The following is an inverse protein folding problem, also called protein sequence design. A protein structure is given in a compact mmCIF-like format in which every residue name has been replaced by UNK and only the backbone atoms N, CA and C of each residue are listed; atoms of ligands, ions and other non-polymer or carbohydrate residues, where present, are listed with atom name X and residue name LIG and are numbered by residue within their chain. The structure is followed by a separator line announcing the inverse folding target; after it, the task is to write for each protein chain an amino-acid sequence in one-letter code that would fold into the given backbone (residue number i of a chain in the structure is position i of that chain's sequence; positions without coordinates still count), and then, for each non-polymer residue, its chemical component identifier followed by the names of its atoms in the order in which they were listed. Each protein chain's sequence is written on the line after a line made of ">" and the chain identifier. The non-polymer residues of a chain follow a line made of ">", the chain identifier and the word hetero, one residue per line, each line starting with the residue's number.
data_IF_823722176857
#
_entry.id   IF_823722176857
#
_cell.length_a   1.000
_cell.length_b   1.000
_cell.length_c   1.000
_cell.angle_alpha   90.00
_cell.angle_beta   90.00
_cell.angle_gamma   90.00
#
_symmetry.space_group_name_H-M   'P 1'
#
loop_
_entity.id
_entity.type
_entity.pdbx_description
1 polymer ?
#
# COMPACT_ATOMS: atom_id res chain seq x y z
N UNK A 1 15.63 33.35 -6.71
CA UNK A 1 13.64 33.30 -6.84
C UNK A 1 13.33 32.06 -6.12
N UNK A 2 13.49 31.92 -5.03
CA UNK A 2 13.52 30.73 -3.92
C UNK A 2 11.65 30.41 -3.94
N UNK A 3 11.22 29.30 -4.59
CA UNK A 3 9.47 28.95 -4.28
C UNK A 3 9.91 27.97 -3.34
N UNK A 4 10.47 27.35 -2.32
CA UNK A 4 9.57 26.38 -1.18
C UNK A 4 8.55 25.87 -1.36
N UNK A 5 7.87 25.77 -2.55
CA UNK A 5 6.64 24.41 -2.29
C UNK A 5 6.69 23.20 -1.41
N UNK A 6 6.43 23.81 -0.37
CA UNK A 6 6.31 23.15 0.70
C UNK A 6 5.03 22.48 0.02
N UNK A 7 4.49 20.58 -0.31
CA UNK A 7 3.81 19.99 -0.12
C UNK A 7 2.85 19.91 1.08
N UNK A 8 1.71 20.57 1.08
CA UNK A 8 1.24 20.75 2.90
C UNK A 8 0.50 19.21 2.89
N UNK A 9 0.84 18.38 1.78
CA UNK A 9 0.08 16.71 2.03
C UNK A 9 0.34 16.12 3.32
N UNK A 10 1.05 15.66 3.42
CA UNK A 10 2.22 14.57 4.51
C UNK A 10 1.63 15.87 6.08
N UNK A 11 1.64 17.01 5.82
CA UNK A 11 1.24 17.51 7.35
C UNK A 11 -0.28 17.58 7.96
N UNK A 12 -1.02 17.71 6.63
CA UNK A 12 -2.43 17.59 6.56
C UNK A 12 -2.81 16.06 7.42
N UNK A 13 -2.59 15.01 6.94
CA UNK A 13 -2.39 13.65 7.38
C UNK A 13 -2.12 13.35 9.01
N UNK A 14 -0.96 14.09 9.65
CA UNK A 14 -0.41 14.19 10.11
C UNK A 14 -0.97 15.02 11.38
N UNK A 15 -1.67 16.16 10.97
CA UNK A 15 -2.96 17.19 11.87
C UNK A 15 -4.17 16.43 12.05
N UNK A 16 -4.85 15.34 11.19
CA UNK A 16 -5.80 15.08 11.15
C UNK A 16 -6.21 13.87 11.82
N UNK A 17 -4.96 12.97 12.61
CA UNK A 17 -4.59 11.72 13.39
C UNK A 17 -5.30 10.43 12.31
N UNK A 18 -5.23 10.68 10.71
CA UNK A 18 -5.44 9.60 10.41
C UNK A 18 -4.57 8.45 10.23
N UNK A 19 -4.97 6.91 10.49
CA UNK A 19 -4.20 6.20 10.93
C UNK A 19 -3.39 5.90 9.40
N UNK A 20 -2.39 5.52 9.14
CA UNK A 20 -1.63 4.63 8.29
C UNK A 20 -2.42 3.45 8.16
N UNK A 21 -2.39 2.86 6.65
CA UNK A 21 -2.90 1.66 6.46
C UNK A 21 -1.24 1.04 6.04
N UNK A 22 -1.73 -0.42 6.14
CA UNK A 22 -0.32 -1.45 5.86
C UNK A 22 -0.36 -1.89 4.84
N UNK A 23 0.24 -1.50 3.80
CA UNK A 23 0.42 -2.16 2.48
C UNK A 23 1.26 -2.60 2.09
N UNK A 24 1.55 -3.99 0.69
CA UNK A 24 2.46 -3.97 0.33
C UNK A 24 2.82 -2.93 -1.44
N UNK A 25 3.50 -2.36 -1.64
CA UNK A 25 3.93 -2.43 -3.01
C UNK A 25 4.50 -2.62 -3.53
N UNK A 26 4.15 -3.52 -4.86
CA UNK A 26 4.75 -3.35 -5.92
C UNK A 26 5.16 -3.01 -7.12
N UNK A 27 6.38 -3.10 -7.54
CA UNK A 27 7.10 -2.09 -8.24
C UNK A 27 7.64 -3.13 -9.49
N UNK A 28 7.26 -3.22 -11.04
CA UNK A 28 7.80 -3.82 -11.91
C UNK A 28 7.57 -3.21 -13.56
N UNK A 29 8.68 -3.49 -14.26
CA UNK A 29 8.12 -2.63 -15.45
C UNK A 29 6.66 -2.52 -16.27
N UNK A 30 5.93 -3.22 -15.46
CA UNK A 30 4.96 -2.86 -15.95
C UNK A 30 3.89 -1.84 -15.33
N UNK A 31 4.84 -1.42 -14.26
CA UNK A 31 4.66 -0.63 -13.34
C UNK A 31 4.53 -0.62 -11.60
N UNK A 32 3.42 0.23 -11.19
CA UNK A 32 3.08 0.34 -9.54
C UNK A 32 2.23 -0.76 -8.91
N UNK A 33 1.76 -1.31 -8.49
CA UNK A 33 0.83 -2.28 -7.87
C UNK A 33 0.59 -1.91 -6.18
N UNK A 34 -0.33 -1.36 -5.42
CA UNK A 34 -0.59 -1.25 -4.04
C UNK A 34 -2.11 -2.30 -3.50
N UNK A 35 -1.36 -3.39 -2.92
CA UNK A 35 -2.59 -4.14 -2.19
C UNK A 35 -2.34 -4.14 -0.58
N UNK A 36 -3.54 -4.46 -0.07
CA UNK A 36 -3.01 -4.67 1.01
C UNK A 36 -3.59 -6.52 1.41
N UNK A 37 -2.74 -7.35 2.27
CA UNK A 37 -2.73 -8.40 3.19
C UNK A 37 -4.22 -8.46 4.09
N UNK A 38 -4.58 -9.05 3.74
CA UNK A 38 -5.74 -9.32 5.29
C UNK A 38 -5.83 -11.01 5.53
N UNK A 39 -5.04 -11.42 6.45
CA UNK A 39 -5.36 -12.95 6.60
C UNK A 39 -6.76 -13.27 6.87
N UNK A 40 -7.46 -14.11 6.77
CA UNK A 40 -8.45 -14.75 6.04
C UNK A 40 -8.15 -15.90 6.64
N UNK A 41 -8.83 -16.29 7.99
CA UNK A 41 -8.78 -17.89 8.57
C UNK A 41 -10.03 -18.14 8.44
N UNK A 42 -9.86 -18.99 7.49
CA UNK A 42 -11.51 -19.93 7.16
C UNK A 42 -11.62 -21.05 7.57
N UNK A 43 -12.60 -20.82 8.09
CA UNK A 43 -13.14 -21.62 9.53
C UNK A 43 -12.32 -23.37 9.35
N UNK A 44 -12.28 -23.44 10.83
CA UNK A 44 -12.32 -25.06 11.50
C UNK A 44 -13.14 -25.66 10.96
N UNK A 45 -12.77 -26.40 9.95
CA UNK A 45 -13.59 -27.50 9.61
C UNK A 45 -14.08 -28.64 10.99
N UNK A 46 -14.64 -28.49 11.91
CA UNK A 46 -14.67 -29.71 12.88
C UNK A 46 -14.92 -30.71 12.19
N UNK A 47 -14.61 -31.82 11.53
CA UNK A 47 -14.81 -32.88 11.33
C UNK A 47 -14.48 -33.79 12.43
N UNK A 48 -15.96 -34.07 12.76
CA UNK A 48 -16.47 -35.06 14.02
C UNK A 48 -16.17 -36.34 13.98
N UNK A 49 -15.43 -36.49 13.66
CA UNK A 49 -14.51 -38.02 14.16
C UNK A 49 -13.57 -37.92 15.29
N UNK A 50 -13.90 -38.87 16.13
CA UNK A 50 -12.88 -39.58 17.20
C UNK A 50 -12.17 -39.87 16.70
N UNK A 51 -10.62 -39.95 17.35
CA UNK A 51 -9.27 -40.85 16.91
C UNK A 51 -8.28 -40.25 16.32
N UNK A 52 -7.18 -39.26 17.00
CA UNK A 52 -6.21 -38.55 16.21
C UNK A 52 -6.30 -37.59 14.83
N UNK A 53 -7.20 -36.76 14.54
CA UNK A 53 -7.61 -35.92 13.46
C UNK A 53 -6.90 -34.90 14.10
N UNK A 54 -5.59 -34.20 13.76
CA UNK A 54 -4.72 -33.33 13.74
C UNK A 54 -5.47 -31.77 12.93
N UNK A 55 -6.42 -31.61 13.22
CA UNK A 55 -6.82 -30.39 12.62
C UNK A 55 -6.09 -29.58 11.63
N UNK A 56 -6.18 -29.28 10.24
CA UNK A 56 -5.60 -28.78 9.11
C UNK A 56 -6.67 -27.45 9.52
N UNK A 57 -5.97 -26.58 10.08
CA UNK A 57 -6.14 -24.35 9.72
C UNK A 57 -5.80 -24.42 8.41
N UNK A 58 -6.41 -23.96 7.46
CA UNK A 58 -5.97 -23.56 6.39
C UNK A 58 -6.35 -21.93 6.61
N UNK A 59 -5.24 -21.38 6.58
CA UNK A 59 -5.32 -19.52 6.27
C UNK A 59 -4.98 -18.75 4.64
N UNK A 60 -6.11 -18.88 4.43
CA UNK A 60 -6.11 -18.17 3.11
C UNK A 60 -5.97 -16.76 2.99
N UNK A 61 -4.40 -16.31 2.54
CA UNK A 61 -4.52 -14.67 2.57
C UNK A 61 -5.38 -14.41 1.44
N UNK A 62 -5.84 -13.39 1.73
CA UNK A 62 -7.00 -12.54 0.68
C UNK A 62 -6.03 -10.96 0.71
N UNK A 63 -5.74 -11.04 -1.13
CA UNK A 63 -4.36 -9.74 -1.68
C UNK A 63 -5.77 -8.94 -1.90
N UNK A 64 -6.26 -7.73 -1.68
CA UNK A 64 -6.93 -6.90 -2.07
C UNK A 64 -6.08 -5.62 -2.55
N UNK A 65 -6.16 -5.67 -4.23
CA UNK A 65 -6.00 -4.59 -4.60
C UNK A 65 -6.28 -3.18 -4.87
N UNK A 66 -5.84 -2.09 -4.14
CA UNK A 66 -6.12 -0.71 -4.32
C UNK A 66 -5.68 0.28 -5.05
N UNK A 67 -4.58 0.17 -5.90
CA UNK A 67 -4.20 0.95 -6.65
C UNK A 67 -3.28 0.27 -7.16
N UNK A 68 -3.59 0.99 -9.12
CA UNK A 68 -2.32 0.18 -9.78
C UNK A 68 -2.50 1.33 -10.80
N UNK A 69 -1.06 1.82 -10.85
CA UNK A 69 -0.73 2.49 -11.76
C UNK A 69 0.49 2.29 -12.81
N UNK A 70 -0.13 2.00 -14.30
CA UNK A 70 0.94 1.29 -15.22
C UNK A 70 2.02 2.77 -15.36
N UNK A 71 3.41 2.09 -15.97
CA UNK A 71 4.54 2.98 -15.89
C UNK A 71 4.72 3.78 -16.46
N UNK A 72 3.61 3.99 -17.65
CA UNK A 72 3.46 5.36 -18.68
C UNK A 72 2.65 5.93 -18.22
N UNK A 73 1.92 6.08 -16.77
CA UNK A 73 1.13 6.93 -16.36
C UNK A 73 2.16 7.45 -14.93
N UNK A 74 3.35 6.85 -14.53
CA UNK A 74 4.39 7.22 -13.32
C UNK A 74 4.58 8.82 -14.01
N UNK A 75 5.01 10.25 -13.59
CA UNK A 75 5.42 11.26 -13.76
C UNK A 75 6.62 11.58 -13.18
N UNK A 76 6.75 11.21 -11.94
CA UNK A 76 7.88 11.86 -11.03
C UNK A 76 7.75 11.01 -9.66
N UNK A 77 9.10 10.38 -9.33
CA UNK A 77 9.40 9.56 -7.79
C UNK A 77 9.96 10.78 -7.49
N UNK A 78 10.10 10.40 -6.12
CA UNK A 78 11.09 11.20 -5.10
C UNK A 78 10.97 10.45 -3.61
N UNK A 79 11.98 10.87 -2.90
CA UNK A 79 12.34 10.97 -1.43
C UNK A 79 11.93 11.59 -0.34
N UNK A 80 11.57 11.67 0.68
CA UNK A 80 11.77 13.04 1.61
C UNK A 80 13.12 13.09 1.79
N UNK A 81 13.39 14.66 1.71
CA UNK A 81 14.50 15.10 2.00
C UNK A 81 15.18 15.34 3.63
N UNK A 82 14.15 14.69 4.31
CA UNK A 82 14.61 14.21 5.92
C UNK A 82 14.58 12.85 6.24
N UNK A 83 13.80 12.40 5.57
CA UNK A 83 13.21 10.75 5.91
C UNK A 83 13.71 10.04 4.39
N UNK A 84 14.44 9.16 3.86
CA UNK A 84 15.04 8.85 3.19
C UNK A 84 14.15 7.24 2.84
N UNK A 85 13.41 6.74 4.27
CA UNK A 85 12.13 5.48 4.19
C UNK A 85 11.26 6.36 3.60
N UNK A 86 10.74 7.54 3.45
CA UNK A 86 9.48 8.23 3.29
C UNK A 86 9.81 8.20 1.55
N UNK A 87 9.06 7.68 0.54
CA UNK A 87 9.19 8.09 -0.71
C UNK A 87 7.71 8.56 -1.47
N UNK A 88 8.07 8.79 -2.47
CA UNK A 88 6.40 9.46 -2.85
C UNK A 88 6.65 9.14 -4.56
N UNK A 89 5.73 9.20 -5.22
CA UNK A 89 5.36 9.52 -6.79
C UNK A 89 4.10 10.11 -7.17
N UNK A 90 4.28 10.44 -8.10
CA UNK A 90 3.01 11.11 -8.99
C UNK A 90 2.61 10.50 -9.85
N UNK A 91 1.21 9.82 -10.13
CA UNK A 91 0.75 9.38 -11.16
C UNK A 91 -0.22 10.02 -11.49
N UNK A 92 -0.73 9.76 -12.85
CA UNK A 92 -2.40 10.67 -13.34
C UNK A 92 -3.17 8.82 -13.37
N UNK A 93 -3.79 9.89 -12.12
CA UNK A 93 -5.34 8.84 -12.54
C UNK A 93 -6.13 8.85 -13.77
N UNK A 94 -6.22 7.08 -14.36
CA UNK A 94 -6.74 7.04 -15.34
C UNK A 94 -8.55 7.36 -15.86
N UNK A 95 -9.05 7.49 -14.85
CA UNK A 95 -10.69 8.07 -14.59
C UNK A 95 -10.46 9.64 -14.75
N UNK A 96 -9.94 10.17 -14.16
CA UNK A 96 -10.36 11.82 -13.59
C UNK A 96 -8.98 12.49 -13.87
N UNK A 97 -8.24 11.58 -14.73
CA UNK A 97 -6.88 12.72 -15.17
C UNK A 97 -6.34 13.67 -14.69
N UNK A 98 -6.22 13.40 -13.20
CA UNK A 98 -5.84 14.07 -12.32
C UNK A 98 -4.87 13.62 -11.68
N UNK A 99 -3.51 14.51 -11.42
CA UNK A 99 -2.02 14.06 -10.85
C UNK A 99 -2.66 13.69 -9.31
N UNK A 100 -2.08 12.61 -8.89
CA UNK A 100 -2.09 12.38 -7.62
C UNK A 100 -0.79 12.17 -6.99
N UNK A 101 -0.25 12.49 -5.87
CA UNK A 101 1.27 11.90 -5.19
C UNK A 101 0.61 10.79 -4.18
N UNK A 102 1.26 9.82 -4.30
CA UNK A 102 0.87 8.88 -3.88
C UNK A 102 2.46 8.90 -2.74
N UNK A 103 2.21 8.30 -1.09
CA UNK A 103 3.07 8.96 -0.43
C UNK A 103 2.88 7.60 0.48
N UNK A 104 4.09 7.02 0.75
CA UNK A 104 4.56 5.88 1.75
C UNK A 104 5.74 6.04 2.33
N UNK A 105 6.07 5.37 3.39
CA UNK A 105 7.02 4.99 4.60
C UNK A 105 7.22 3.61 4.71
N UNK A 106 8.41 3.07 4.36
CA UNK A 106 8.61 1.86 4.59
C UNK A 106 9.02 1.59 6.45
N UNK A 107 8.92 0.03 6.47
CA UNK A 107 8.99 -0.71 7.51
C UNK A 107 10.21 -1.01 7.70
N UNK A 108 10.74 -1.10 6.90
CA UNK A 108 12.70 -1.37 7.04
C UNK A 108 13.20 -0.90 8.27
N UNK A 109 14.24 -1.38 8.80
CA UNK A 109 15.03 -0.12 9.45
C UNK A 109 16.30 0.60 8.76
#
# INVERSE_FOLDING_TARGET
>A
MQRHASYPRMYEFKARGVKKRKVTVDVSTDGVRVTTRTNITVGKTKTSTKLFGRGKTTTTIKEDEIMHHPIYRIFYVSHDSSDLKIFSYIARDGATNVFKCNVFKSNRK
#
